data_IF_696308456051
#
_entry.id   IF_696308456051
#
_cell.length_a   1.000
_cell.length_b   1.000
_cell.length_c   1.000
_cell.angle_alpha   90.00
_cell.angle_beta   90.00
_cell.angle_gamma   90.00
#
_symmetry.space_group_name_H-M   'P 1'
#
loop_
_entity.id
_entity.type
_entity.pdbx_description
1 polymer ?
#
# COMPACT_ATOMS: atom_id res chain seq x y z
N UNK A 1 32.96 61.56 23.34
CA UNK A 1 31.87 62.26 24.11
C UNK A 1 30.66 61.14 23.14
N UNK A 2 29.64 60.51 24.24
CA UNK A 2 28.62 59.87 23.71
C UNK A 2 28.87 58.38 23.30
N UNK A 3 28.54 57.04 24.12
CA UNK A 3 27.95 56.46 24.96
C UNK A 3 26.46 56.27 24.11
N UNK A 4 26.35 55.05 23.64
CA UNK A 4 25.19 54.05 23.68
C UNK A 4 25.47 52.90 23.01
N UNK A 5 25.31 51.55 23.88
CA UNK A 5 25.03 50.78 24.80
C UNK A 5 24.31 49.79 24.45
N UNK A 6 25.01 48.70 24.91
CA UNK A 6 24.95 47.41 24.84
C UNK A 6 23.13 46.99 25.35
N UNK A 7 22.52 46.04 23.81
CA UNK A 7 20.92 45.15 24.09
C UNK A 7 21.15 44.08 23.13
N UNK A 8 21.47 43.33 24.36
CA UNK A 8 21.43 41.46 24.27
C UNK A 8 20.02 41.49 23.53
N UNK A 9 19.54 40.89 22.74
CA UNK A 9 18.74 40.45 22.03
C UNK A 9 19.41 38.44 21.23
N UNK A 10 19.07 37.65 22.20
CA UNK A 10 18.55 36.13 21.42
C UNK A 10 17.56 36.48 20.83
N UNK A 11 18.13 36.83 19.08
CA UNK A 11 17.20 36.14 18.39
C UNK A 11 17.60 34.61 17.73
N UNK A 12 17.22 33.86 18.59
CA UNK A 12 17.26 32.49 18.04
C UNK A 12 16.03 32.05 16.97
N UNK A 13 16.78 31.93 15.68
CA UNK A 13 16.25 31.86 14.09
C UNK A 13 15.81 30.22 14.97
N UNK A 14 14.76 30.27 14.68
CA UNK A 14 14.06 28.90 14.74
C UNK A 14 14.61 28.11 13.47
N UNK A 15 14.99 26.66 13.88
CA UNK A 15 15.06 25.89 13.21
C UNK A 15 13.82 25.11 12.81
N UNK A 16 13.32 25.74 11.74
CA UNK A 16 12.66 25.11 11.15
C UNK A 16 12.87 23.28 10.84
N UNK A 17 12.93 22.62 11.28
CA UNK A 17 12.72 20.99 11.21
C UNK A 17 11.35 21.12 10.56
N UNK A 18 11.75 20.72 9.24
CA UNK A 18 10.25 20.65 8.86
C UNK A 18 10.23 18.72 8.60
N UNK A 19 9.87 18.32 9.68
CA UNK A 19 9.66 16.83 9.94
C UNK A 19 8.53 16.66 9.35
N UNK A 20 8.64 16.48 7.75
CA UNK A 20 7.84 15.77 6.88
C UNK A 20 7.12 14.10 7.40
N UNK A 21 6.63 14.46 8.36
CA UNK A 21 5.90 12.77 8.58
C UNK A 21 4.98 13.07 7.59
N UNK A 22 5.46 11.69 6.66
CA UNK A 22 4.77 11.24 5.45
C UNK A 22 3.74 10.25 6.44
N UNK A 23 3.24 10.25 7.50
CA UNK A 23 1.80 9.21 8.03
C UNK A 23 1.26 8.75 6.65
N UNK A 24 1.83 8.24 5.74
CA UNK A 24 0.82 7.23 4.91
C UNK A 24 0.06 6.37 5.45
N UNK A 25 -1.47 6.66 4.88
CA UNK A 25 -2.26 5.95 5.77
C UNK A 25 -1.71 4.51 5.38
N UNK A 26 -1.78 3.13 6.00
CA UNK A 26 -1.59 1.93 6.29
C UNK A 26 -2.66 1.58 5.30
N UNK A 27 -2.72 1.52 4.24
CA UNK A 27 -3.64 0.76 4.02
C UNK A 27 -3.90 -0.52 4.07
N UNK A 28 -4.45 -1.39 4.72
CA UNK A 28 -4.77 -2.37 5.33
C UNK A 28 -4.94 -3.42 4.12
N UNK A 29 -4.22 -4.95 3.89
CA UNK A 29 -5.48 -5.25 3.05
C UNK A 29 -6.53 -6.30 4.10
N UNK A 30 -7.14 -6.63 2.93
CA UNK A 30 -8.88 -7.53 3.42
C UNK A 30 -8.18 -8.63 3.39
N UNK A 31 -8.54 -9.57 4.40
CA UNK A 31 -8.47 -11.31 4.11
C UNK A 31 -9.35 -11.66 4.46
N UNK A 32 -9.82 -12.65 3.55
CA UNK A 32 -10.73 -13.57 2.90
C UNK A 32 -10.68 -15.13 2.60
N UNK A 33 -11.57 -15.62 2.52
CA UNK A 33 -11.36 -17.03 2.29
C UNK A 33 -11.46 -18.21 3.17
N UNK A 34 -10.75 -19.61 3.73
CA UNK A 34 -10.71 -20.41 4.28
C UNK A 34 -9.48 -20.52 4.82
N UNK A 35 -9.06 -19.96 5.83
CA UNK A 35 -7.63 -20.06 6.77
C UNK A 35 -6.87 -21.39 7.28
N UNK A 36 -7.21 -22.41 5.68
CA UNK A 36 -6.85 -23.67 6.01
C UNK A 36 -5.91 -24.10 4.94
N UNK A 37 -5.17 -25.42 5.28
CA UNK A 37 -3.81 -25.79 4.20
C UNK A 37 -4.99 -25.93 3.56
N UNK A 38 -3.66 -25.36 1.93
CA UNK A 38 -4.27 -26.06 0.75
C UNK A 38 -5.71 -24.91 0.36
N UNK A 39 -6.35 -24.08 1.04
CA UNK A 39 -7.30 -23.99 0.72
C UNK A 39 -6.80 -22.02 0.21
N UNK A 40 -7.73 -21.60 -0.29
CA UNK A 40 -7.61 -20.38 -0.96
C UNK A 40 -7.30 -19.36 -0.02
N UNK A 41 -6.48 -18.30 -0.16
CA UNK A 41 -6.76 -17.00 0.87
C UNK A 41 -6.63 -15.91 0.38
N UNK A 42 -7.49 -14.81 0.11
CA UNK A 42 -7.45 -13.64 -0.96
C UNK A 42 -7.12 -12.70 -0.27
N UNK A 43 -5.95 -12.01 -0.44
CA UNK A 43 -5.72 -10.75 0.04
C UNK A 43 -6.01 -9.38 -0.75
N UNK A 44 -6.79 -8.77 -0.27
CA UNK A 44 -7.52 -7.70 -1.03
C UNK A 44 -7.36 -6.26 -0.81
N UNK A 45 -6.26 -5.59 -1.42
CA UNK A 45 -5.87 -4.21 -1.44
C UNK A 45 -6.75 -3.24 -1.89
N UNK A 46 -6.01 -1.68 -1.26
CA UNK A 46 -7.12 -0.92 -1.89
C UNK A 46 -5.34 -0.06 -2.53
N UNK A 47 -5.39 -0.44 -4.02
CA UNK A 47 -4.44 0.47 -4.61
C UNK A 47 -4.82 1.55 -5.28
N UNK A 48 -4.36 2.23 -6.71
CA UNK A 48 -4.40 3.04 -7.49
C UNK A 48 -5.97 2.86 -8.15
N UNK A 49 -6.41 3.95 -8.63
CA UNK A 49 -7.88 4.29 -8.90
C UNK A 49 -7.60 4.27 -10.85
N UNK A 50 -8.22 2.47 -11.36
CA UNK A 50 -7.69 2.87 -12.92
C UNK A 50 -9.24 1.93 -13.15
N UNK A 51 -8.64 1.77 -14.81
CA UNK A 51 -9.74 0.82 -15.70
C UNK A 51 -9.01 -0.21 -16.41
N UNK A 52 -9.68 -0.91 -17.23
CA UNK A 52 -9.49 -1.86 -18.29
C UNK A 52 -8.50 -1.32 -19.32
N UNK A 53 -8.67 0.15 -20.03
CA UNK A 53 -8.88 0.89 -20.83
C UNK A 53 -8.00 2.31 -20.44
N UNK A 54 -7.28 2.07 -19.49
CA UNK A 54 -6.52 3.49 -18.51
C UNK A 54 -4.78 3.17 -19.50
N UNK A 55 -4.50 4.35 -19.22
CA UNK A 55 -3.34 4.53 -19.52
C UNK A 55 -2.62 5.40 -18.66
N UNK A 56 -1.83 4.56 -17.50
CA UNK A 56 -0.96 3.27 -18.02
C UNK A 56 -2.12 1.86 -17.61
N UNK A 57 -2.08 1.38 -18.20
CA UNK A 57 -2.81 -0.07 -18.22
C UNK A 57 -2.81 -0.96 -16.81
N UNK A 58 -3.79 -0.96 -15.99
CA UNK A 58 -3.04 -2.12 -14.84
C UNK A 58 -2.93 -3.60 -15.41
N UNK A 59 -3.56 -3.83 -16.30
CA UNK A 59 -2.98 -5.36 -16.53
C UNK A 59 -1.25 -5.76 -17.29
N UNK A 60 -1.38 -4.39 -17.50
CA UNK A 60 0.00 -4.73 -18.46
C UNK A 60 1.36 -3.74 -17.91
N UNK A 61 1.18 -2.73 -17.27
CA UNK A 61 2.05 -1.41 -16.90
C UNK A 61 2.22 -1.89 -15.41
N UNK A 62 1.45 -2.49 -14.70
CA UNK A 62 1.22 -2.16 -13.12
C UNK A 62 1.80 -3.29 -12.56
N UNK A 63 2.57 -4.35 -11.21
CA UNK A 63 2.90 -5.08 -10.71
C UNK A 63 2.88 -5.12 -9.49
N UNK A 64 2.10 -6.25 -8.74
CA UNK A 64 1.59 -6.57 -7.79
C UNK A 64 2.56 -8.06 -6.95
N UNK A 65 3.10 -7.97 -6.24
CA UNK A 65 3.79 -8.63 -5.89
C UNK A 65 3.47 -9.43 -4.16
N UNK A 66 3.34 -9.85 -3.39
CA UNK A 66 2.94 -10.07 -2.29
C UNK A 66 3.98 -11.04 -2.08
N UNK A 67 5.12 -11.37 -0.38
CA UNK A 67 5.88 -12.20 0.09
C UNK A 67 4.84 -12.55 1.23
N UNK A 68 4.23 -13.73 1.13
CA UNK A 68 4.54 -14.59 2.23
C UNK A 68 5.60 -15.14 3.05
N UNK A 69 5.87 -15.09 4.31
CA UNK A 69 6.97 -15.75 4.84
C UNK A 69 6.58 -16.33 6.66
N UNK A 70 7.09 -17.57 6.42
CA UNK A 70 7.34 -18.42 7.55
C UNK A 70 8.12 -19.42 7.70
N UNK A 71 9.01 -18.83 8.72
CA UNK A 71 10.39 -19.61 9.35
C UNK A 71 11.40 -19.17 8.37
N UNK A 72 11.91 -20.09 7.82
CA UNK A 72 12.71 -19.67 6.24
C UNK A 72 12.22 -19.51 5.15
N UNK A 73 10.88 -20.10 5.22
CA UNK A 73 10.16 -20.38 4.11
C UNK A 73 9.45 -19.12 3.36
N UNK A 74 9.80 -19.12 1.95
CA UNK A 74 9.19 -17.63 1.16
C UNK A 74 8.66 -17.91 0.40
N UNK A 75 7.25 -16.87 -0.01
CA UNK A 75 6.56 -16.93 -1.50
C UNK A 75 6.44 -16.06 -2.18
N UNK A 76 7.13 -15.45 -2.99
CA UNK A 76 6.88 -14.38 -3.74
C UNK A 76 5.51 -14.34 -4.36
N UNK A 77 4.31 -14.72 -4.28
CA UNK A 77 2.60 -14.70 -4.91
C UNK A 77 2.39 -13.03 -5.73
N UNK A 78 2.17 -13.44 -7.15
CA UNK A 78 1.76 -12.64 -8.39
C UNK A 78 0.56 -11.74 -7.54
N UNK A 79 -0.10 -10.68 -7.64
CA UNK A 79 -1.39 -10.30 -7.63
C UNK A 79 -1.99 -9.64 -9.30
N UNK A 80 -3.10 -9.39 -9.53
CA UNK A 80 -3.71 -9.39 -10.46
C UNK A 80 -4.91 -7.69 -10.12
N UNK A 81 -4.99 -7.14 -10.71
CA UNK A 81 -6.06 -6.14 -10.91
C UNK A 81 -7.46 -6.93 -10.65
N UNK A 82 -7.97 -6.25 -10.04
CA UNK A 82 -9.96 -6.87 -10.08
C UNK A 82 -10.74 -5.88 -10.09
N UNK A 83 -10.45 -4.47 -10.45
CA UNK A 83 -11.73 -3.62 -10.95
C UNK A 83 -12.22 -3.37 -9.48
N UNK A 84 -13.48 -2.99 -9.31
CA UNK A 84 -14.48 -2.76 -8.34
C UNK A 84 -14.59 -4.24 -7.01
N UNK A 85 -13.98 -5.15 -7.45
CA UNK A 85 -13.58 -6.59 -6.71
C UNK A 85 -14.54 -7.31 -6.70
N UNK A 86 -16.12 -6.73 -7.83
CA UNK A 86 -16.93 -7.78 -8.28
C UNK A 86 -17.37 -7.99 -9.70
N UNK A 87 -16.14 -7.61 -10.42
CA UNK A 87 -16.95 -7.33 -12.23
C UNK A 87 -16.76 -8.47 -12.57
N UNK A 88 -17.02 -9.59 -12.03
CA UNK A 88 -17.72 -10.99 -12.61
C UNK A 88 -19.22 -10.72 -12.43
N UNK A 89 -19.85 -9.75 -11.29
CA UNK A 89 -20.67 -10.06 -11.31
C UNK A 89 -21.18 -8.57 -12.09
N UNK A 90 -20.60 -7.58 -11.94
CA UNK A 90 -20.83 -6.08 -12.26
C UNK A 90 -20.44 -5.78 -13.45
N UNK A 91 -19.89 -6.84 -14.21
CA UNK A 91 -19.11 -5.97 -15.24
C UNK A 91 -18.43 -5.12 -15.57
N UNK A 92 -17.86 -4.64 -14.05
CA UNK A 92 -16.64 -3.04 -13.62
C UNK A 92 -15.88 -3.08 -13.83
N UNK A 93 -15.42 -2.52 -15.37
CA UNK A 93 -14.13 -2.26 -16.29
C UNK A 93 -13.55 -0.92 -14.92
N UNK A 94 -13.58 -0.61 -13.81
CA UNK A 94 -12.71 0.23 -13.14
C UNK A 94 -12.89 0.11 -11.56
N UNK A 95 -12.21 0.33 -11.47
CA UNK A 95 -11.78 0.60 -9.83
C UNK A 95 -10.25 0.19 -9.05
N UNK A 96 -10.17 0.03 -7.94
CA UNK A 96 -8.83 -0.01 -7.44
C UNK A 96 -8.88 -0.67 -6.20
N UNK A 97 -9.23 -2.17 -6.44
CA UNK A 97 -9.11 -3.35 -6.23
C UNK A 97 -8.57 -4.41 -6.37
N UNK A 98 -7.22 -4.68 -5.99
CA UNK A 98 -6.83 -6.02 -6.22
C UNK A 98 -6.31 -7.27 -5.15
N UNK A 99 -6.20 -8.17 -6.20
CA UNK A 99 -5.79 -9.26 -5.60
C UNK A 99 -5.00 -10.30 -5.51
N UNK A 100 -4.52 -10.84 -4.30
CA UNK A 100 -3.39 -12.16 -4.32
C UNK A 100 -4.35 -12.92 -3.88
N UNK A 101 -3.74 -14.64 -4.52
CA UNK A 101 -4.58 -15.72 -4.06
C UNK A 101 -3.37 -16.42 -3.69
N UNK A 102 -3.42 -17.11 -2.56
CA UNK A 102 -2.35 -17.97 -1.59
C UNK A 102 -3.14 -19.09 -1.32
N UNK A 103 -2.31 -20.66 -1.86
CA UNK A 103 -2.66 -21.49 -0.43
C UNK A 103 -1.58 -22.23 0.27
N UNK A 104 -1.75 -21.74 1.54
CA UNK A 104 -0.90 -21.96 2.09
C UNK A 104 -0.54 -23.42 2.25
N UNK A 105 0.47 -24.23 2.33
CA UNK A 105 1.08 -25.52 2.36
C UNK A 105 1.17 -26.17 3.43
N UNK A 106 1.39 -25.48 4.41
CA UNK A 106 1.23 -26.01 6.22
C UNK A 106 0.25 -24.74 7.19
N UNK A 107 0.10 -25.17 7.70
CA UNK A 107 -0.44 -24.64 8.95
C UNK A 107 0.05 -23.75 10.29
N UNK A 108 -0.38 -23.10 10.33
CA UNK A 108 0.10 -22.14 11.70
C UNK A 108 0.60 -21.02 11.54
#
# INVERSE_FOLDING_TARGET
MKRCGSILVFSICLVLIEECAVVGAIKRAVLSGNLKKWHTVTLTFDGPQTGEDAEPNPFRDYRLNVTFTKGNKQYVVPGYYAADGNAAETGGKAGSKWRVHFLPDEEG
#
